data_IF_414281969020
#
_entry.id   IF_414281969020
#
_cell.length_a   1.000
_cell.length_b   1.000
_cell.length_c   1.000
_cell.angle_alpha   90.00
_cell.angle_beta   90.00
_cell.angle_gamma   90.00
#
_symmetry.space_group_name_H-M   'P 1'
#
loop_
_entity.id
_entity.type
_entity.pdbx_description
1 polymer ?
#
# COMPACT_ATOMS: atom_id res chain seq x y z
N UNK A 1 -15.43 7.32 15.23
CA UNK A 1 -15.13 7.45 13.81
C UNK A 1 -15.38 6.20 12.94
N UNK A 2 -16.34 5.95 11.64
CA UNK A 2 -16.67 4.46 11.16
C UNK A 2 -15.21 4.43 10.62
N UNK A 3 -14.77 3.44 10.38
CA UNK A 3 -13.50 3.30 9.27
C UNK A 3 -14.00 3.31 8.04
N UNK A 4 -12.96 3.53 7.46
CA UNK A 4 -13.29 4.36 6.17
C UNK A 4 -12.04 3.26 5.21
N UNK A 5 -12.56 2.37 4.09
CA UNK A 5 -12.30 1.44 2.97
C UNK A 5 -11.49 1.98 2.14
N UNK A 6 -10.44 1.66 1.79
CA UNK A 6 -9.54 1.82 0.23
C UNK A 6 -10.26 1.27 -0.67
N UNK A 7 -10.38 2.60 -1.72
CA UNK A 7 -11.04 2.76 -3.25
C UNK A 7 -10.56 1.31 -4.10
N UNK A 8 -9.21 0.78 -3.46
CA UNK A 8 -8.32 -0.03 -4.06
C UNK A 8 -8.33 -1.26 -3.53
N UNK A 9 -8.29 -2.48 -3.86
CA UNK A 9 -7.85 -3.71 -3.71
C UNK A 9 -6.41 -3.93 -3.99
N UNK A 10 -5.83 -4.07 -2.65
CA UNK A 10 -4.34 -3.85 -2.08
C UNK A 10 -3.98 -5.11 -1.29
N UNK A 11 -2.37 -5.82 -2.14
CA UNK A 11 -1.81 -7.20 -1.16
C UNK A 11 -1.75 -6.22 0.26
N UNK A 12 -1.33 -6.46 1.52
CA UNK A 12 -1.12 -6.43 2.56
C UNK A 12 -1.79 -5.24 3.24
N UNK A 13 -3.06 -4.65 2.40
CA UNK A 13 -4.10 -3.81 2.84
C UNK A 13 -4.35 -3.74 4.11
N UNK A 14 -4.09 -2.50 5.25
CA UNK A 14 -3.99 -2.50 6.81
C UNK A 14 -5.01 -2.65 7.50
N UNK A 15 -6.35 -2.50 6.46
CA UNK A 15 -7.44 -1.78 7.06
C UNK A 15 -8.20 -2.96 8.39
N UNK A 16 -8.04 -4.25 8.57
CA UNK A 16 -8.48 -4.84 9.51
C UNK A 16 -7.33 -4.36 10.63
N UNK A 17 -6.14 -3.77 10.79
CA UNK A 17 -5.57 -3.72 11.75
C UNK A 17 -5.14 -1.96 11.86
N UNK A 18 -5.68 -1.60 11.40
CA UNK A 18 -5.55 0.27 11.51
C UNK A 18 -6.06 0.72 13.01
N UNK A 19 -6.99 0.01 13.50
CA UNK A 19 -6.73 0.23 14.86
C UNK A 19 -6.09 0.23 16.05
N UNK A 20 -5.16 -0.88 15.61
CA UNK A 20 -3.78 -1.68 16.70
C UNK A 20 -2.70 -0.80 16.38
N UNK A 21 -1.91 -0.32 14.77
CA UNK A 21 -1.64 1.11 14.01
C UNK A 21 -2.11 2.10 14.74
N UNK A 22 -3.12 2.19 14.76
CA UNK A 22 -3.54 4.11 15.51
C UNK A 22 -2.76 4.31 16.94
N UNK A 23 -3.12 2.96 17.84
CA UNK A 23 -3.03 3.07 19.28
C UNK A 23 -1.37 3.14 19.70
N UNK A 24 -0.71 2.95 18.63
CA UNK A 24 0.91 3.01 18.40
C UNK A 24 1.87 4.19 17.83
N UNK A 25 0.85 4.89 16.90
CA UNK A 25 1.15 5.73 16.26
C UNK A 25 1.19 7.33 16.81
N UNK A 26 2.22 7.88 16.99
CA UNK A 26 2.63 8.79 17.76
C UNK A 26 1.75 10.59 17.36
N UNK A 27 1.44 10.98 17.88
CA UNK A 27 1.06 12.23 17.47
C UNK A 27 1.73 13.28 16.71
N UNK A 28 1.47 14.44 15.38
CA UNK A 28 2.78 15.04 14.90
C UNK A 28 1.56 15.61 13.97
N UNK A 29 2.13 16.72 13.48
CA UNK A 29 1.58 17.72 12.52
C UNK A 29 1.08 16.78 10.76
N UNK A 30 2.48 16.14 10.64
CA UNK A 30 2.32 15.40 9.00
C UNK A 30 2.37 14.00 9.56
N UNK A 31 1.63 13.24 8.67
CA UNK A 31 2.45 11.83 8.21
C UNK A 31 2.95 11.59 7.03
N UNK A 32 3.98 10.46 7.17
CA UNK A 32 4.93 10.06 6.45
C UNK A 32 4.07 8.65 5.68
N UNK A 33 4.25 8.23 4.79
CA UNK A 33 3.88 6.95 4.39
C UNK A 33 5.07 6.61 3.20
N UNK A 34 6.04 6.21 3.42
CA UNK A 34 6.76 6.10 2.34
C UNK A 34 6.52 4.11 1.42
N UNK A 35 5.43 3.74 2.01
CA UNK A 35 4.68 2.96 1.34
C UNK A 35 3.50 2.87 1.22
N UNK A 36 2.62 3.88 0.82
CA UNK A 36 1.76 4.48 0.99
C UNK A 36 0.34 2.67 0.65
N UNK A 37 0.59 2.13 -0.50
CA UNK A 37 -0.17 1.42 -1.03
C UNK A 37 -1.48 1.54 -0.74
N UNK A 38 -2.72 1.02 -0.86
CA UNK A 38 -4.36 1.11 -0.68
C UNK A 38 -4.25 2.71 0.23
N UNK A 39 -3.39 2.60 1.46
CA UNK A 39 -3.58 4.32 2.16
C UNK A 39 -4.28 3.84 3.07
N UNK A 40 -4.51 2.70 3.54
CA UNK A 40 -5.53 2.30 4.80
C UNK A 40 -5.15 3.05 5.86
N UNK A 41 -3.74 3.57 6.22
CA UNK A 41 -3.97 4.34 7.78
C UNK A 41 -3.71 5.67 7.58
N UNK A 42 -3.55 5.96 6.33
CA UNK A 42 -4.13 7.58 5.74
C UNK A 42 -5.30 7.66 5.52
N UNK A 43 -6.32 6.97 5.06
CA UNK A 43 -7.71 7.21 5.07
C UNK A 43 -8.20 7.31 6.38
N UNK A 44 -7.71 6.63 7.89
CA UNK A 44 -8.13 6.50 8.57
C UNK A 44 -7.70 7.25 10.32
N UNK A 45 -6.24 8.14 9.97
CA UNK A 45 -5.58 8.59 10.87
C UNK A 45 -6.16 10.35 10.65
N UNK A 46 -5.79 10.86 11.31
CA UNK A 46 -6.03 12.67 11.05
C UNK A 46 -5.20 13.81 11.45
N UNK A 47 -3.73 13.67 10.43
CA UNK A 47 -3.05 14.76 11.14
C UNK A 47 -3.16 16.06 9.74
N UNK A 48 -3.04 17.02 10.11
CA UNK A 48 -2.82 18.11 9.45
C UNK A 48 -2.43 18.09 7.83
N UNK A 49 -1.77 17.21 7.83
CA UNK A 49 -0.70 16.68 6.31
C UNK A 49 -0.58 15.37 6.13
N UNK A 50 -0.24 15.14 4.84
CA UNK A 50 0.23 13.85 4.88
C UNK A 50 1.55 13.97 2.99
N UNK A 51 2.36 12.87 3.44
CA UNK A 51 3.12 13.04 2.41
C UNK A 51 3.17 11.35 2.17
N UNK A 52 2.84 10.96 1.13
CA UNK A 52 2.66 9.59 0.50
C UNK A 52 3.22 9.12 -0.63
N UNK A 53 4.26 8.41 -0.05
CA UNK A 53 5.17 7.63 -1.47
C UNK A 53 5.17 6.58 -1.68
N UNK A 54 5.54 5.92 -3.06
CA UNK A 54 5.22 4.35 -3.35
C UNK A 54 6.20 4.50 -4.68
N UNK A 55 6.63 3.17 -4.61
CA UNK A 55 7.84 3.14 -6.17
C UNK A 55 7.07 2.84 -7.32
N UNK A 56 5.24 2.73 -7.16
CA UNK A 56 4.70 1.98 -8.49
C UNK A 56 4.05 3.71 -9.06
N UNK A 57 4.71 3.73 -9.65
CA UNK A 57 4.10 5.19 -10.62
C UNK A 57 2.65 4.87 -11.22
N UNK A 58 2.16 4.34 -11.03
CA UNK A 58 0.65 3.95 -12.04
C UNK A 58 0.02 4.48 -10.60
N UNK A 59 0.26 3.57 -9.07
CA UNK A 59 -0.33 3.78 -8.27
C UNK A 59 -0.93 5.46 -7.96
N UNK A 60 0.68 6.07 -8.33
CA UNK A 60 0.86 7.34 -7.85
C UNK A 60 -0.06 8.52 -8.62
N UNK A 61 -0.06 8.25 -9.88
CA UNK A 61 -0.47 8.98 -10.74
C UNK A 61 -2.20 8.70 -11.05
N UNK A 62 -2.67 7.29 -10.47
CA UNK A 62 -4.07 7.32 -10.29
C UNK A 62 -4.22 8.00 -8.94
N UNK A 63 -3.56 8.12 -7.91
CA UNK A 63 -3.81 8.81 -6.85
C UNK A 63 -4.08 10.52 -7.08
N UNK A 64 -3.35 10.86 -7.77
CA UNK A 64 -2.88 12.84 -8.22
C UNK A 64 -4.06 12.70 -9.24
N UNK A 65 -4.85 12.04 -10.30
CA UNK A 65 -5.73 11.90 -11.21
C UNK A 65 -7.27 12.19 -10.35
N UNK A 66 -7.91 11.24 -9.62
CA UNK A 66 -8.58 11.54 -8.17
C UNK A 66 -8.51 12.17 -7.32
N UNK A 67 -7.52 13.25 -6.95
CA UNK A 67 -7.24 14.22 -6.29
C UNK A 67 -7.31 15.56 -7.17
N UNK A 68 -6.77 15.60 -8.31
CA UNK A 68 -7.25 17.09 -8.77
C UNK A 68 -8.47 16.88 -9.79
N UNK A 69 -8.93 15.36 -10.03
CA UNK A 69 -10.08 15.42 -11.28
C UNK A 69 -11.37 14.69 -10.28
N UNK A 70 -11.86 14.58 -9.40
CA UNK A 70 -12.42 13.66 -8.79
C UNK A 70 -13.54 13.14 -9.99
N UNK A 71 -14.64 14.66 -10.08
CA UNK A 71 -15.58 13.83 -10.89
C UNK A 71 -15.81 13.51 -12.06
N UNK A 72 -14.48 14.16 -12.95
CA UNK A 72 -14.18 13.99 -13.93
C UNK A 72 -13.70 12.71 -14.15
N UNK A 73 -13.01 12.05 -13.51
CA UNK A 73 -12.52 10.36 -13.22
C UNK A 73 -13.68 9.67 -13.20
N UNK A 74 -14.54 10.01 -11.69
CA UNK A 74 -15.15 9.36 -11.47
C UNK A 74 -16.81 9.16 -12.76
N UNK A 75 -16.59 9.74 -13.44
CA UNK A 75 -17.74 9.75 -14.51
C UNK A 75 -17.38 9.37 -15.58
N UNK A 76 -15.66 9.23 -15.87
CA UNK A 76 -15.38 9.07 -16.94
C UNK A 76 -15.34 6.93 -16.95
N UNK A 77 -14.65 6.75 -15.55
CA UNK A 77 -14.31 5.25 -15.31
C UNK A 77 -15.85 4.07 -14.73
N UNK A 78 -16.77 4.91 -14.00
CA UNK A 78 -17.73 4.44 -14.06
C UNK A 78 -18.42 3.12 -15.28
N UNK A 79 -18.88 3.38 -16.55
CA UNK A 79 -19.29 2.73 -17.41
C UNK A 79 -18.44 1.86 -17.79
N UNK A 80 -16.93 1.57 -17.27
CA UNK A 80 -16.68 0.25 -17.13
C UNK A 80 -16.28 -0.33 -16.29
N UNK A 81 -17.62 -0.47 -15.27
CA UNK A 81 -17.91 -1.10 -14.55
C UNK A 81 -19.35 -1.74 -14.67
N UNK A 82 -19.81 -1.85 -15.96
CA UNK A 82 -21.12 -2.55 -16.42
C UNK A 82 -20.93 -3.81 -16.81
N UNK A 83 -21.80 -4.18 -17.27
CA UNK A 83 -21.85 -6.04 -17.78
C UNK A 83 -21.28 -6.27 -18.81
N UNK A 84 -21.31 -5.04 -19.64
CA UNK A 84 -20.78 -5.32 -21.21
C UNK A 84 -18.70 -5.43 -20.82
N UNK A 85 -18.91 -4.77 -19.53
CA UNK A 85 -17.04 -4.60 -19.63
C UNK A 85 -16.40 -5.84 -18.76
N UNK A 86 -17.49 -6.41 -18.02
CA UNK A 86 -17.13 -7.56 -17.03
C UNK A 86 -17.20 -9.00 -17.89
N UNK A 87 -16.45 -9.19 -19.07
CA UNK A 87 -16.20 -10.49 -19.94
C UNK A 87 -14.70 -10.45 -19.88
N UNK A 88 -14.05 -11.84 -20.01
CA UNK A 88 -12.91 -11.71 -20.56
C UNK A 88 -11.95 -11.03 -21.45
N UNK A 89 -13.05 -11.42 -23.02
CA UNK A 89 -12.54 -10.28 -24.24
C UNK A 89 -12.09 -8.58 -23.83
N UNK A 90 -13.18 -8.33 -23.43
CA UNK A 90 -12.72 -6.66 -22.86
C UNK A 90 -12.10 -6.36 -21.69
N UNK A 91 -11.63 -7.54 -20.88
CA UNK A 91 -10.74 -7.25 -19.76
C UNK A 91 -9.55 -7.62 -20.48
N UNK A 92 -8.78 -8.53 -21.10
CA UNK A 92 -7.72 -8.38 -22.02
C UNK A 92 -7.96 -7.31 -23.13
N UNK A 93 -8.41 -6.85 -23.82
CA UNK A 93 -8.42 -5.56 -24.70
C UNK A 93 -8.08 -4.72 -23.75
N UNK A 94 -8.57 -4.18 -22.87
CA UNK A 94 -8.16 -2.99 -22.03
C UNK A 94 -7.29 -3.11 -21.43
N UNK A 95 -6.48 -4.06 -20.61
CA UNK A 95 -5.44 -4.58 -20.43
C UNK A 95 -4.44 -4.44 -21.47
N UNK A 96 -4.40 -4.07 -23.04
CA UNK A 96 -3.68 -4.41 -23.90
C UNK A 96 -3.57 -2.87 -23.68
N UNK A 97 -4.74 -2.12 -23.86
CA UNK A 97 -5.09 -0.72 -24.01
C UNK A 97 -3.91 0.01 -22.67
N UNK A 98 -4.15 -0.23 -21.57
CA UNK A 98 -3.18 -0.08 -19.70
C UNK A 98 -1.95 -0.33 -20.66
N UNK A 99 -1.34 -1.49 -21.34
CA UNK A 99 -0.24 -1.29 -21.36
C UNK A 99 0.71 -0.52 -22.49
N UNK A 100 0.15 -0.47 -23.51
CA UNK A 100 0.53 0.68 -24.94
C UNK A 100 0.37 1.96 -24.10
N UNK A 101 -0.84 2.59 -23.15
CA UNK A 101 -1.13 3.97 -23.54
C UNK A 101 -0.29 4.78 -22.87
N UNK A 102 0.06 5.80 -23.25
CA UNK A 102 0.92 6.54 -22.78
C UNK A 102 0.43 8.12 -22.08
N UNK A 103 -1.01 8.05 -22.13
CA UNK A 103 -1.80 8.92 -21.22
C UNK A 103 -1.83 8.32 -19.71
N UNK A 104 -1.60 9.53 -18.81
CA UNK A 104 -1.24 8.97 -17.16
C UNK A 104 -2.91 8.64 -16.78
N UNK A 105 -3.91 9.55 -17.66
CA UNK A 105 -5.23 10.20 -17.36
C UNK A 105 -6.46 8.85 -17.69
N UNK A 106 -5.97 8.58 -18.62
CA UNK A 106 -6.48 6.71 -19.21
C UNK A 106 -5.81 6.07 -18.49
N UNK A 107 -4.20 5.74 -18.27
CA UNK A 107 -4.01 4.98 -17.34
C UNK A 107 -4.35 4.95 -16.07
N UNK A 108 -4.63 5.40 -15.43
CA UNK A 108 -5.30 5.51 -13.98
C UNK A 108 -6.47 4.86 -13.86
N UNK A 109 -7.37 5.16 -15.12
CA UNK A 109 -8.90 4.86 -15.32
C UNK A 109 -9.24 3.27 -15.73
N UNK A 110 -7.36 2.98 -16.36
CA UNK A 110 -8.01 1.35 -16.56
C UNK A 110 -6.97 0.54 -15.38
N UNK A 111 -6.32 1.68 -14.47
CA UNK A 111 -5.40 0.19 -13.26
C UNK A 111 -6.58 0.57 -12.44
N UNK A 112 -7.51 1.14 -12.17
CA UNK A 112 -8.91 1.07 -11.29
C UNK A 112 -9.51 -0.29 -11.78
N UNK A 113 -10.19 -0.20 -13.04
CA UNK A 113 -10.98 -1.20 -13.61
C UNK A 113 -10.47 -2.30 -13.71
N UNK A 114 -8.85 -2.55 -13.95
CA UNK A 114 -7.89 -4.02 -13.88
C UNK A 114 -7.74 -3.89 -12.52
N UNK A 115 -7.69 -3.16 -11.29
CA UNK A 115 -7.81 -3.49 -10.09
C UNK A 115 -9.15 -4.54 -9.64
N UNK A 116 -9.79 -4.19 -10.06
CA UNK A 116 -11.12 -3.95 -9.29
C UNK A 116 -11.94 -5.57 -10.32
N UNK A 117 -11.68 -5.79 -11.75
CA UNK A 117 -11.91 -7.16 -12.41
C UNK A 117 -10.49 -8.31 -12.83
N UNK A 118 -9.53 -7.68 -12.36
CA UNK A 118 -8.61 -8.69 -12.21
C UNK A 118 -8.24 -9.64 -11.09
N UNK A 119 -7.66 -10.80 -11.52
CA UNK A 119 -7.21 -12.08 -10.64
C UNK A 119 -6.78 -11.13 -8.98
N UNK A 120 -7.85 -11.76 -7.77
CA UNK A 120 -7.58 -11.48 -6.14
C UNK A 120 -7.40 -9.61 -6.24
N UNK A 121 -7.40 -8.76 -7.06
CA UNK A 121 -6.80 -7.48 -7.24
C UNK A 121 -5.12 -7.25 -7.12
N UNK A 122 -4.49 -8.45 -7.19
CA UNK A 122 -2.71 -8.28 -7.61
C UNK A 122 -2.49 -7.11 -8.87
N UNK A 123 -1.50 -6.25 -7.78
CA UNK A 123 -0.72 -5.48 -8.98
C UNK A 123 0.82 -6.54 -9.59
N UNK A 124 0.83 -6.49 -10.47
CA UNK A 124 1.83 -7.30 -11.25
C UNK A 124 2.03 -6.95 -12.59
N UNK A 125 3.59 -6.55 -12.77
CA UNK A 125 4.36 -6.65 -13.74
C UNK A 125 5.37 -7.46 -14.39
N UNK A 126 5.23 -7.57 -15.49
CA UNK A 126 6.60 -8.45 -16.24
C UNK A 126 7.73 -7.66 -15.83
N UNK A 127 8.80 -8.25 -16.47
CA UNK A 127 9.99 -7.77 -16.53
C UNK A 127 10.13 -6.53 -18.27
N UNK A 128 9.17 -6.08 -18.83
CA UNK A 128 9.06 -5.34 -19.71
C UNK A 128 8.10 -4.50 -18.96
N UNK A 129 7.97 -4.09 -17.77
CA UNK A 129 6.72 -3.16 -17.07
C UNK A 129 5.12 -3.54 -17.38
N UNK A 130 5.15 -4.35 -18.00
CA UNK A 130 3.40 -4.54 -18.15
C UNK A 130 3.03 -5.37 -17.48
N UNK A 131 1.56 -4.68 -17.16
CA UNK A 131 0.29 -5.25 -16.36
C UNK A 131 0.14 -6.67 -17.43
N UNK A 132 0.26 -7.96 -15.95
CA UNK A 132 0.36 -9.37 -17.07
C UNK A 132 -1.04 -10.12 -15.83
N UNK A 133 -1.62 -9.63 -14.87
CA UNK A 133 -2.49 -10.17 -14.05
C UNK A 133 -3.99 -10.74 -15.26
N UNK A 134 -4.33 -11.96 -14.92
CA UNK A 134 -5.90 -12.11 -15.79
C UNK A 134 -6.81 -12.04 -15.18
N UNK A 135 -7.82 -12.66 -16.08
CA UNK A 135 -9.52 -11.96 -15.67
C UNK A 135 -9.58 -12.48 -14.42
N UNK A 136 -10.37 -12.15 -13.24
CA UNK A 136 -10.79 -12.57 -12.09
C UNK A 136 -11.83 -13.05 -12.19
N UNK A 137 -12.71 -13.01 -13.49
CA UNK A 137 -14.52 -13.75 -13.59
C UNK A 137 -15.44 -13.57 -12.19
N UNK A 138 -15.29 -12.09 -11.43
CA UNK A 138 -16.46 -11.65 -10.92
C UNK A 138 -17.51 -11.80 -11.23
N UNK A 139 -18.36 -12.01 -10.23
CA UNK A 139 -19.90 -12.02 -10.47
C UNK A 139 -20.26 -10.57 -11.10
N UNK A 140 -19.88 -9.45 -9.92
CA UNK A 140 -20.31 -8.28 -10.15
C UNK A 140 -19.05 -7.73 -9.44
N UNK A 141 -18.52 -6.84 -10.28
CA UNK A 141 -16.87 -6.13 -9.42
C UNK A 141 -17.91 -4.65 -8.58
N UNK A 142 -17.53 -4.63 -7.98
CA UNK A 142 -17.95 -3.69 -7.13
C UNK A 142 -17.27 -2.34 -7.67
N UNK A 143 -18.13 -0.98 -7.76
CA UNK A 143 -17.23 0.24 -8.35
C UNK A 143 -17.19 1.32 -6.67
N UNK A 144 -15.99 1.58 -6.65
CA UNK A 144 -16.04 2.20 -5.10
C UNK A 144 -15.86 3.93 -5.31
N UNK A 145 -17.28 4.33 -5.44
CA UNK A 145 -18.00 5.63 -5.76
C UNK A 145 -17.44 6.41 -4.85
N UNK A 146 -18.52 5.54 -3.47
CA UNK A 146 -17.93 6.58 -2.17
C UNK A 146 -16.53 6.37 -1.57
N UNK A 147 -15.77 5.55 -2.01
CA UNK A 147 -14.47 5.90 -1.38
C UNK A 147 -13.68 6.49 -2.43
N UNK A 148 -14.44 6.68 -3.42
CA UNK A 148 -13.35 7.54 -4.24
C UNK A 148 -13.83 9.13 -4.31
N UNK A 149 -15.09 9.47 -3.34
CA UNK A 149 -14.86 10.83 -3.13
C UNK A 149 -14.16 10.78 -1.77
N UNK A 150 -15.01 10.39 -0.86
CA UNK A 150 -13.52 10.42 0.46
C UNK A 150 -12.10 10.43 0.06
N UNK A 151 -11.52 9.20 -0.58
CA UNK A 151 -10.58 9.80 -1.08
C UNK A 151 -9.91 11.01 -1.28
N UNK A 152 -10.85 11.72 -2.56
CA UNK A 152 -10.49 12.86 -3.33
C UNK A 152 -10.71 13.72 -2.56
N UNK A 153 -11.51 14.33 -1.23
CA UNK A 153 -11.49 14.89 -0.30
C UNK A 153 -10.70 15.15 0.90
N UNK A 154 -10.36 13.54 1.13
CA UNK A 154 -9.32 13.74 2.05
C UNK A 154 -7.79 13.76 1.33
N UNK A 155 -7.40 13.95 0.37
CA UNK A 155 -6.31 13.84 -0.42
C UNK A 155 -5.93 15.29 -0.92
N UNK A 156 -6.77 16.33 -0.39
CA UNK A 156 -6.39 17.65 0.01
C UNK A 156 -5.68 18.23 0.62
N UNK A 157 -5.30 17.00 1.86
CA UNK A 157 -4.18 17.40 2.58
C UNK A 157 -2.90 16.39 2.73
N UNK A 158 -2.38 15.95 1.20
CA UNK A 158 -1.68 14.89 0.82
C UNK A 158 -1.00 15.36 -0.27
N UNK A 159 0.22 15.01 -0.41
CA UNK A 159 1.35 15.20 -1.29
C UNK A 159 1.30 13.78 -1.74
N UNK A 160 1.17 13.05 -2.96
CA UNK A 160 1.65 11.87 -3.49
C UNK A 160 2.60 11.84 -3.93
N UNK A 161 3.56 11.23 -4.24
CA UNK A 161 4.92 11.03 -4.91
C UNK A 161 5.53 9.53 -4.82
N UNK A 162 6.12 9.68 -6.18
CA UNK A 162 6.35 8.51 -6.70
C UNK A 162 7.75 8.56 -6.38
N UNK A 163 8.56 7.87 -5.29
CA UNK A 163 9.58 7.57 -4.87
C UNK A 163 9.99 6.32 -4.05
N UNK A 164 11.19 6.67 -4.22
CA UNK A 164 12.00 4.95 -3.56
C UNK A 164 11.94 5.90 -1.45
N UNK A 165 11.56 4.78 -0.98
CA UNK A 165 11.47 4.82 0.57
C UNK A 165 12.47 5.75 1.32
N UNK A 166 13.66 5.12 1.09
CA UNK A 166 14.75 6.12 1.42
C UNK A 166 14.84 7.81 1.17
N UNK A 167 14.11 7.94 0.10
CA UNK A 167 14.11 9.53 0.07
C UNK A 167 13.07 10.29 1.04
N UNK A 168 11.92 9.25 1.01
CA UNK A 168 10.79 9.87 1.38
C UNK A 168 11.12 9.96 3.52
N UNK A 169 11.94 8.98 3.64
CA UNK A 169 12.43 9.30 5.18
C UNK A 169 13.61 9.92 5.09
N UNK A 170 14.28 10.14 4.59
CA UNK A 170 15.34 11.26 4.85
C UNK A 170 15.26 12.69 4.39
N UNK A 171 14.23 13.13 3.73
CA UNK A 171 13.50 14.32 3.50
C UNK A 171 12.19 14.42 4.76
N UNK A 172 11.96 13.89 5.56
CA UNK A 172 11.42 13.80 6.88
C UNK A 172 12.11 15.49 7.64
N UNK A 173 11.15 15.84 8.02
CA UNK A 173 11.43 17.04 8.44
C UNK A 173 10.81 17.25 10.46
N UNK A 174 11.09 17.90 11.27
CA UNK A 174 10.29 18.23 12.27
C UNK A 174 9.15 18.50 12.32
N UNK A 175 8.39 17.53 13.33
CA UNK A 175 6.60 17.64 13.45
C UNK A 175 6.51 16.20 12.59
N UNK A 176 7.38 15.47 11.80
CA UNK A 176 6.69 14.55 11.09
C UNK A 176 6.80 13.55 12.17
N UNK A 177 5.50 12.52 11.84
CA UNK A 177 5.48 10.96 12.35
C UNK A 177 5.72 10.04 11.04
N UNK A 178 6.31 8.92 11.25
CA UNK A 178 6.57 8.15 10.15
C UNK A 178 6.09 6.92 9.77
N UNK A 179 4.92 6.09 9.08
CA UNK A 179 4.71 5.05 9.10
C UNK A 179 5.09 4.02 8.31
N UNK A 180 5.94 3.30 8.06
CA UNK A 180 6.21 2.55 7.10
C UNK A 180 5.48 0.91 7.10
N UNK A 181 4.99 0.75 5.58
CA UNK A 181 4.51 -0.80 5.40
C UNK A 181 5.27 -1.70 4.36
N UNK A 182 6.45 -1.74 4.99
CA UNK A 182 7.05 -2.43 3.34
C UNK A 182 6.73 -3.69 3.21
N UNK A 183 6.85 -4.36 1.64
CA UNK A 183 6.37 -5.60 1.69
C UNK A 183 7.11 -6.35 2.90
N UNK A 184 6.27 -7.20 3.09
CA UNK A 184 6.36 -8.46 4.30
C UNK A 184 8.19 -9.57 4.19
N UNK A 185 8.65 -9.38 5.09
CA UNK A 185 10.05 -10.37 5.10
C UNK A 185 9.36 -11.87 4.83
N UNK A 186 10.28 -12.81 4.35
CA UNK A 186 9.78 -14.24 3.59
C UNK A 186 9.49 -14.83 5.26
N UNK A 187 8.35 -15.72 5.41
CA UNK A 187 8.23 -16.48 6.56
C UNK A 187 9.53 -17.45 6.99
N UNK A 188 10.30 -17.82 5.75
CA UNK A 188 11.63 -18.41 5.87
C UNK A 188 12.71 -18.37 5.04
N UNK A 189 14.04 -18.48 5.25
CA UNK A 189 15.14 -18.51 4.91
C UNK A 189 15.10 -19.41 3.44
N UNK A 190 14.39 -20.16 3.45
CA UNK A 190 13.81 -21.63 2.53
C UNK A 190 12.86 -20.29 1.10
N UNK A 191 11.90 -19.60 1.11
CA UNK A 191 11.07 -19.38 0.69
C UNK A 191 11.91 -18.12 0.02
N UNK A 192 12.69 -18.05 -0.03
CA UNK A 192 13.89 -16.86 -0.55
C UNK A 192 14.20 -17.55 -1.75
N UNK A 193 14.81 -18.74 -1.74
CA UNK A 193 15.26 -19.51 -3.06
C UNK A 193 14.47 -19.39 -4.48
N UNK A 194 13.32 -18.66 -4.23
CA UNK A 194 12.38 -18.49 -5.39
C UNK A 194 11.90 -17.27 -6.24
N UNK A 195 12.25 -16.11 -5.74
CA UNK A 195 11.86 -14.93 -5.87
C UNK A 195 13.48 -14.52 -6.71
N UNK A 196 13.48 -14.74 -7.90
CA UNK A 196 14.66 -13.89 -8.69
C UNK A 196 13.50 -13.06 -9.50
N UNK A 197 13.49 -11.98 -8.69
CA UNK A 197 12.97 -10.37 -9.78
C UNK A 197 13.67 -9.36 -9.33
N UNK A 198 14.23 -8.98 -10.23
CA UNK A 198 14.76 -7.76 -10.38
C UNK A 198 13.76 -6.51 -9.95
N UNK A 199 14.27 -5.77 -9.34
CA UNK A 199 12.71 -4.62 -8.37
C UNK A 199 12.46 -5.39 -7.24
N UNK A 200 12.33 -6.24 -6.39
CA UNK A 200 11.66 -6.51 -5.26
C UNK A 200 12.74 -6.17 -3.90
N UNK A 201 12.09 -5.44 -3.15
CA UNK A 201 12.34 -4.67 -1.67
C UNK A 201 12.71 -6.79 -0.71
N UNK A 202 14.11 -6.26 -0.60
CA UNK A 202 14.62 -7.39 -0.29
C UNK A 202 15.23 -7.70 0.93
N UNK A 203 16.54 -8.61 1.64
CA UNK A 203 16.55 -8.78 2.95
C UNK A 203 17.43 -7.75 3.33
N UNK A 204 18.08 -6.77 2.54
CA UNK A 204 19.38 -5.89 2.56
C UNK A 204 18.22 -4.29 2.71
N UNK A 205 17.32 -4.42 2.08
CA UNK A 205 16.43 -3.35 1.83
C UNK A 205 15.05 -3.17 3.04
N UNK A 206 15.71 -4.48 4.03
CA UNK A 206 14.89 -4.52 5.02
C UNK A 206 15.77 -4.39 6.59
N UNK A 207 16.66 -4.60 6.28
CA UNK A 207 17.68 -4.13 7.42
C UNK A 207 17.72 -2.76 7.27
N UNK A 208 18.10 -2.27 5.97
CA UNK A 208 18.34 -0.84 5.71
C UNK A 208 17.22 -0.20 6.36
N UNK A 209 15.97 -0.80 5.94
CA UNK A 209 14.93 0.38 6.59
C UNK A 209 14.97 0.38 8.01
N UNK A 210 15.31 -0.53 8.60
CA UNK A 210 15.75 -0.68 10.68
C UNK A 210 16.58 0.24 10.41
N UNK A 211 17.77 0.57 10.14
CA UNK A 211 18.90 1.70 10.18
C UNK A 211 18.63 2.85 9.79
N UNK A 212 17.66 3.44 9.12
CA UNK A 212 17.36 4.73 8.90
C UNK A 212 16.36 5.05 9.65
N UNK A 213 15.50 4.07 10.19
CA UNK A 213 14.17 4.53 11.13
C UNK A 213 15.21 4.86 12.71
N UNK A 214 15.81 3.69 12.54
CA UNK A 214 17.15 4.40 14.00
C UNK A 214 17.87 5.87 14.08
N UNK A 215 18.17 6.08 12.57
CA UNK A 215 18.81 7.05 12.43
C UNK A 215 18.21 8.29 12.55
N UNK A 216 16.96 8.55 11.69
CA UNK A 216 16.00 9.23 11.53
C UNK A 216 15.79 9.67 13.47
N UNK A 217 14.71 8.39 14.01
CA UNK A 217 14.35 8.85 15.50
C UNK A 217 15.51 9.22 16.67
N UNK A 218 16.76 8.37 16.28
CA UNK A 218 18.06 8.82 17.06
C UNK A 218 18.28 10.12 16.86
N UNK A 219 18.61 10.74 16.00
CA UNK A 219 19.33 12.21 15.45
C UNK A 219 18.22 13.35 15.59
N UNK A 220 17.35 12.91 14.63
CA UNK A 220 16.60 13.90 14.78
C UNK A 220 15.07 14.23 15.54
N UNK A 221 14.89 12.95 15.79
CA UNK A 221 13.77 12.93 17.45
C UNK A 221 12.56 12.48 16.72
N UNK A 222 12.28 12.16 15.20
CA UNK A 222 11.40 11.72 14.73
C UNK A 222 10.95 10.23 14.84
N UNK A 223 9.26 10.33 15.19
CA UNK A 223 9.15 9.08 15.28
C UNK A 223 9.13 8.34 14.27
N UNK A 224 9.09 7.18 14.55
CA UNK A 224 9.32 5.89 13.07
C UNK A 224 8.62 4.67 13.75
N UNK A 225 7.08 4.69 12.67
CA UNK A 225 6.57 3.19 13.27
C UNK A 225 6.49 2.05 12.50
N UNK A 226 7.16 0.86 12.25
CA UNK A 226 7.19 0.23 11.24
C UNK A 226 6.35 -1.02 11.45
N UNK A 227 5.51 -1.68 10.62
CA UNK A 227 4.91 -3.21 10.52
C UNK A 227 5.42 -3.82 9.72
N UNK A 228 5.77 -5.07 10.02
CA UNK A 228 5.72 -6.37 9.67
C UNK A 228 5.23 -7.77 10.10
N UNK A 229 5.83 -9.05 9.90
CA UNK A 229 5.58 -10.13 10.06
C UNK A 229 6.43 -10.34 11.48
N UNK A 230 6.45 -10.73 12.31
CA UNK A 230 6.44 -11.08 14.01
C UNK A 230 7.69 -12.60 13.34
N UNK A 231 8.89 -12.26 13.44
CA UNK A 231 9.84 -13.18 13.09
C UNK A 231 10.97 -12.81 13.87
N UNK A 232 12.29 -14.38 14.08
CA UNK A 232 13.31 -14.01 14.37
C UNK A 232 13.78 -12.78 13.94
N UNK A 233 14.27 -12.28 12.67
CA UNK A 233 14.79 -11.76 12.00
C UNK A 233 14.15 -10.40 12.04
N UNK A 234 13.10 -9.89 11.88
CA UNK A 234 12.42 -8.94 12.00
C UNK A 234 12.81 -8.06 13.68
N UNK A 235 12.29 -9.19 14.68
CA UNK A 235 12.75 -9.19 16.00
C UNK A 235 14.37 -8.71 16.13
N UNK A 236 15.32 -9.35 15.10
CA UNK A 236 16.82 -9.06 14.85
C UNK A 236 16.74 -7.54 14.32
N UNK A 237 16.19 -7.18 13.67
CA UNK A 237 16.54 -5.88 12.49
C UNK A 237 15.65 -4.93 13.53
N UNK A 238 14.56 -4.93 14.19
CA UNK A 238 14.20 -3.85 15.19
C UNK A 238 14.56 -3.97 16.74
N UNK A 239 15.53 -4.22 16.84
CA UNK A 239 15.75 -4.91 17.82
C UNK A 239 16.06 -3.10 19.05
N UNK A 240 16.51 -2.64 18.45
CA UNK A 240 16.24 -0.57 19.20
C UNK A 240 15.11 -0.59 19.33
N UNK A 241 13.79 -0.72 18.72
CA UNK A 241 12.88 -0.35 18.77
C UNK A 241 12.03 -0.64 19.98
N UNK A 242 10.77 0.08 20.33
CA UNK A 242 9.78 -0.95 21.32
C UNK A 242 8.89 -1.71 20.08
N UNK A 243 9.04 -3.02 20.47
CA UNK A 243 8.13 -4.11 19.98
C UNK A 243 6.88 -4.20 20.49
N UNK A 244 5.93 -4.61 19.69
CA UNK A 244 4.21 -4.55 20.06
C UNK A 244 3.83 -5.72 18.96
N UNK A 245 3.35 -6.93 19.66
CA UNK A 245 2.44 -7.83 18.90
C UNK A 245 1.17 -7.54 18.89
N UNK A 246 0.15 -7.47 16.98
CA UNK A 246 -0.64 -7.60 16.92
C UNK A 246 -1.15 -8.78 16.43
N UNK A 247 -2.11 -9.62 17.34
CA UNK A 247 -2.32 -10.91 16.93
C UNK A 247 -3.28 -10.81 15.57
N UNK A 248 -3.31 -11.40 14.68
CA UNK A 248 -3.79 -11.73 13.41
C UNK A 248 -5.18 -12.48 13.48
N UNK A 249 -6.18 -11.44 13.64
CA UNK A 249 -7.42 -11.85 13.17
C UNK A 249 -7.77 -12.71 12.23
N UNK A 250 -8.29 -14.10 12.38
CA UNK A 250 -8.71 -15.19 11.29
C UNK A 250 -8.89 -15.12 10.20
N UNK A 251 -8.31 -16.10 9.28
CA UNK A 251 -7.55 -16.38 7.48
C UNK A 251 -9.43 -16.48 7.00
N UNK A 252 -9.27 -16.07 5.81
CA UNK A 252 -10.11 -16.82 4.89
C UNK A 252 -9.10 -17.69 3.84
N UNK A 253 -9.19 -19.13 3.86
CA UNK A 253 -8.26 -20.36 2.73
C UNK A 253 -9.08 -21.36 3.82
N UNK A 254 -9.33 -22.22 2.48
CA UNK A 254 -10.10 -23.70 2.68
C UNK A 254 -9.08 -25.03 3.05
N UNK A 255 -7.69 -24.67 3.15
CA UNK A 255 -6.75 -25.81 3.44
C UNK A 255 -6.11 -25.99 4.93
N UNK A 256 -6.45 -27.03 5.76
CA UNK A 256 -5.40 -27.15 6.97
C UNK A 256 -4.12 -27.23 7.42
N UNK A 257 -3.78 -27.67 6.21
CA UNK A 257 -2.21 -28.29 6.42
C UNK A 257 -0.98 -27.61 6.16
N UNK A 258 -1.46 -26.02 6.01
CA UNK A 258 -0.66 -24.94 5.63
C UNK A 258 -0.62 -23.70 6.33
N UNK A 259 -1.20 -23.88 7.77
CA UNK A 259 -1.51 -22.64 8.34
C UNK A 259 -0.18 -22.26 9.33
N UNK A 260 0.62 -21.92 9.08
CA UNK A 260 1.54 -20.82 9.66
C UNK A 260 0.72 -19.53 9.73
N UNK A 261 0.41 -19.26 11.22
CA UNK A 261 -0.53 -17.92 11.97
C UNK A 261 1.22 -17.17 11.75
N UNK A 262 1.31 -16.49 11.54
CA UNK A 262 2.46 -15.29 12.05
C UNK A 262 1.34 -14.08 12.56
N UNK A 263 1.88 -13.33 13.41
CA UNK A 263 1.18 -12.18 14.23
C UNK A 263 1.88 -11.62 13.34
N UNK A 264 1.62 -10.13 14.00
CA UNK A 264 1.89 -9.06 12.68
C UNK A 264 2.88 -8.54 14.44
N UNK A 265 3.93 -7.45 14.09
CA UNK A 265 4.68 -6.93 14.60
C UNK A 265 5.16 -5.41 14.29
N UNK A 266 4.50 -4.48 15.28
CA UNK A 266 5.00 -3.13 15.36
C UNK A 266 6.08 -2.36 16.30
N UNK A 267 6.96 -1.97 14.91
CA UNK A 267 8.15 -1.44 15.46
C UNK A 267 8.33 -0.27 15.68
N UNK A 268 8.21 0.09 17.11
CA UNK A 268 7.78 1.89 17.00
C UNK A 268 9.32 2.37 17.55
N UNK A 269 10.14 3.15 16.70
CA UNK A 269 11.40 3.90 17.40
C UNK A 269 10.79 5.24 17.84
N UNK A 270 10.96 5.60 18.89
CA UNK A 270 10.65 7.09 19.32
C UNK A 270 11.42 7.08 20.80
N UNK A 271 12.05 8.88 21.05
CA UNK A 271 12.57 8.64 22.23
C UNK A 271 11.97 8.68 23.21
N UNK A 272 12.28 8.38 24.28
CA UNK A 272 11.49 8.37 25.76
C UNK A 272 11.83 9.78 25.93
#
# INVERSE_FOLDING_TARGET
>A
MKKKRAFLKWAGGKYPLVDDIKRHLPEGDCLIEPFVGAGSVFLNTDYDSYILSDINSDLINLYNAVKSRADEFINHVRPLFSSEFNTAENFYRLREEFNKSKDPFRRSMLFLYLNRHCYNGLCRYNSRGEFNVPFGRYKKPYFPEDELYWFAEKSQKAAFICQHYEIALNNASNGSVIYCDPPYAPLSATANFTAYHTNSFNLLDQENLAHIAYHISSQKGIPVLISNHDTPMTREWYHHASLYIVKARRTISRNILARSKVDELLALYCQK
#
